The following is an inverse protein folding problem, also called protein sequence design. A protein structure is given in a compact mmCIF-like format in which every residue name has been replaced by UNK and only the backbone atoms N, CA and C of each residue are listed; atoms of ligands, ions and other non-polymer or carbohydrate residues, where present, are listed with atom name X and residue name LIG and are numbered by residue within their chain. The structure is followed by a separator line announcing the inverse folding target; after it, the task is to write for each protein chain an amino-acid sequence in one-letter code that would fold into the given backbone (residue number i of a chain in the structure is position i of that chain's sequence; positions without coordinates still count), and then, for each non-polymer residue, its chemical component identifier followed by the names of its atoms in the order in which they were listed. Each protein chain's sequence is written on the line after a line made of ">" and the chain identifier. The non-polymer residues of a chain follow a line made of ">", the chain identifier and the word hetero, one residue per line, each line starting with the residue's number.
data_IF_573455835173
#
_entry.id   IF_573455835173
#
_cell.length_a   1.000
_cell.length_b   1.000
_cell.length_c   1.000
_cell.angle_alpha   90.00
_cell.angle_beta   90.00
_cell.angle_gamma   90.00
#
_symmetry.space_group_name_H-M   'P 1'
#
loop_
_entity.id
_entity.type
_entity.pdbx_description
1 polymer ?
#
# COMPACT_ATOMS: atom_id res chain seq x y z
N UNK A 1 -27.26 17.26 -20.35
CA UNK A 1 -27.73 16.23 -19.91
C UNK A 1 -27.48 14.54 -21.04
N UNK A 2 -25.99 14.92 -21.63
CA UNK A 2 -25.28 14.11 -22.94
C UNK A 2 -24.72 12.87 -22.85
N UNK A 3 -24.79 12.20 -21.77
CA UNK A 3 -23.80 11.00 -21.39
C UNK A 3 -24.60 10.42 -20.65
N UNK A 4 -25.08 9.00 -21.10
CA UNK A 4 -26.10 7.78 -20.84
C UNK A 4 -25.34 6.92 -20.32
N UNK A 5 -25.72 5.37 -19.63
CA UNK A 5 -24.59 4.81 -19.29
C UNK A 5 -22.91 4.65 -19.36
N UNK A 6 -22.79 4.93 -21.21
CA UNK A 6 -21.08 5.43 -21.18
C UNK A 6 -20.62 6.36 -21.11
N UNK A 7 -20.86 7.42 -20.48
CA UNK A 7 -20.26 8.26 -19.95
C UNK A 7 -19.47 7.72 -18.62
N UNK A 8 -20.37 6.90 -18.05
CA UNK A 8 -19.80 6.34 -16.56
C UNK A 8 -19.07 5.66 -16.89
N UNK A 9 -19.50 4.48 -17.63
CA UNK A 9 -18.24 3.46 -18.25
C UNK A 9 -17.10 4.25 -18.16
N UNK A 10 -16.83 5.80 -18.96
CA UNK A 10 -15.42 5.92 -18.86
C UNK A 10 -15.41 6.77 -18.15
N UNK A 11 -15.59 7.79 -17.18
CA UNK A 11 -15.22 8.23 -15.76
C UNK A 11 -14.59 6.83 -15.10
N UNK A 12 -14.89 5.73 -15.10
CA UNK A 12 -14.68 4.95 -14.17
C UNK A 12 -13.11 4.21 -14.69
N UNK A 13 -13.20 4.28 -16.49
CA UNK A 13 -11.67 3.91 -16.84
C UNK A 13 -10.86 4.82 -16.31
N UNK A 14 -11.13 5.89 -16.62
CA UNK A 14 -10.35 6.78 -16.51
C UNK A 14 -9.97 6.87 -14.86
N UNK A 15 -10.55 6.82 -14.10
CA UNK A 15 -10.37 6.37 -12.62
C UNK A 15 -9.47 5.28 -12.42
N UNK A 16 -9.63 4.62 -12.81
CA UNK A 16 -9.07 3.46 -12.79
C UNK A 16 -7.67 2.99 -13.34
N UNK A 17 -7.03 4.19 -14.37
CA UNK A 17 -6.17 4.09 -14.77
C UNK A 17 -5.35 4.87 -14.48
N UNK A 18 -5.88 6.25 -13.56
CA UNK A 18 -5.23 6.95 -12.72
C UNK A 18 -4.84 6.51 -11.84
N UNK A 19 -5.64 5.80 -10.75
CA UNK A 19 -5.01 4.82 -9.84
C UNK A 19 -3.99 3.95 -9.87
N UNK A 20 -3.80 2.97 -11.16
CA UNK A 20 -2.93 2.34 -11.46
C UNK A 20 -1.72 3.22 -11.64
N UNK A 21 -1.72 4.29 -12.63
CA UNK A 21 -0.28 5.45 -12.47
C UNK A 21 -0.26 5.87 -11.00
N UNK A 22 -1.00 6.24 -10.37
CA UNK A 22 -0.87 6.97 -8.93
C UNK A 22 0.16 5.79 -8.12
N UNK A 23 -0.53 4.50 -8.31
CA UNK A 23 0.77 3.71 -7.92
C UNK A 23 1.53 3.27 -8.28
N UNK A 24 2.24 2.88 -9.85
CA UNK A 24 3.34 2.49 -10.17
C UNK A 24 4.32 3.74 -10.15
N UNK A 25 3.89 4.79 -9.94
CA UNK A 25 5.46 6.05 -10.33
C UNK A 25 5.91 6.04 -9.17
N UNK A 26 5.53 6.06 -7.78
CA UNK A 26 5.92 6.17 -6.95
C UNK A 26 7.31 4.85 -6.15
N UNK A 27 6.79 3.58 -6.49
CA UNK A 27 7.67 2.26 -6.58
C UNK A 27 8.45 2.31 -8.04
N UNK A 28 8.27 3.19 -9.40
CA UNK A 28 9.24 2.50 -10.22
C UNK A 28 10.34 3.84 -9.84
N UNK A 29 10.36 4.72 -9.22
CA UNK A 29 11.19 5.72 -8.94
C UNK A 29 11.97 5.10 -7.70
N UNK A 30 10.81 4.76 -6.05
CA UNK A 30 11.86 4.32 -5.12
C UNK A 30 12.83 3.30 -5.80
N UNK A 31 12.30 2.23 -6.72
CA UNK A 31 13.08 1.18 -7.21
C UNK A 31 14.39 1.72 -8.29
N UNK A 32 14.07 2.88 -8.69
CA UNK A 32 15.61 3.31 -9.35
C UNK A 32 16.37 4.06 -8.49
N UNK A 33 15.95 4.62 -7.72
CA UNK A 33 16.88 5.59 -6.53
C UNK A 33 17.58 4.87 -5.81
N UNK A 34 16.59 3.34 -5.50
CA UNK A 34 17.38 2.33 -4.12
C UNK A 34 18.46 1.21 -5.08
N UNK A 35 18.11 1.75 -6.32
CA UNK A 35 19.31 0.27 -7.13
C UNK A 35 18.71 -0.45 -7.64
N UNK A 36 17.83 -1.19 -7.60
CA UNK A 36 16.77 -1.91 -7.93
C UNK A 36 16.73 -2.17 -9.51
N UNK A 37 16.78 -0.86 -10.19
CA UNK A 37 16.27 -0.68 -11.79
C UNK A 37 15.09 -0.31 -11.58
N UNK A 38 14.63 0.13 -13.42
CA UNK A 38 13.06 0.56 -13.49
C UNK A 38 11.96 -0.46 -13.25
N UNK A 39 12.00 -1.84 -12.81
CA UNK A 39 10.93 -2.51 -12.92
C UNK A 39 11.60 -2.96 -11.43
N UNK A 40 10.63 -2.55 -10.70
CA UNK A 40 10.48 -3.27 -9.06
C UNK A 40 10.38 -4.54 -9.08
N UNK A 41 9.99 -5.45 -9.46
CA UNK A 41 9.13 -6.56 -9.84
C UNK A 41 10.90 -7.72 -9.97
N UNK A 42 11.89 -6.90 -10.87
CA UNK A 42 12.97 -8.15 -11.29
C UNK A 42 13.91 -8.13 -10.03
N UNK A 43 14.12 -6.89 -9.27
CA UNK A 43 15.14 -6.40 -8.23
C UNK A 43 14.53 -7.07 -6.75
N UNK A 44 13.10 -7.20 -7.04
CA UNK A 44 12.82 -7.44 -5.33
C UNK A 44 13.25 -8.55 -4.59
N UNK A 45 13.84 -9.28 -5.33
CA UNK A 45 14.55 -11.11 -4.58
C UNK A 45 15.77 -10.22 -3.74
N UNK A 46 16.80 -9.09 -4.52
CA UNK A 46 18.11 -8.59 -3.80
C UNK A 46 16.90 -7.15 -3.11
N UNK A 47 16.36 -6.72 -2.47
CA UNK A 47 15.53 -5.93 -1.93
C UNK A 47 14.90 -6.98 -0.86
N UNK A 48 14.46 -7.64 -0.93
CA UNK A 48 14.64 -8.83 0.32
C UNK A 48 15.42 -9.27 1.04
N UNK A 49 16.19 -9.31 0.14
CA UNK A 49 17.86 -10.30 0.46
C UNK A 49 18.60 -9.03 1.48
N UNK A 50 18.35 -7.89 0.82
CA UNK A 50 18.94 -6.54 1.90
C UNK A 50 17.77 -6.17 3.24
N UNK A 51 16.65 -6.66 3.33
CA UNK A 51 15.71 -6.40 4.58
C UNK A 51 16.26 -7.51 5.42
N UNK A 52 16.78 -8.84 4.76
CA UNK A 52 16.38 -9.70 5.54
C UNK A 52 18.10 -9.83 6.58
N UNK A 53 18.91 -8.98 6.09
CA UNK A 53 20.31 -8.45 6.98
C UNK A 53 20.17 -7.39 8.16
N UNK A 54 19.58 -6.48 7.21
CA UNK A 54 19.23 -5.06 8.18
C UNK A 54 18.50 -5.41 9.49
N UNK A 55 16.89 -6.68 9.18
CA UNK A 55 16.10 -6.94 10.16
C UNK A 55 17.00 -7.22 11.79
N UNK A 56 17.98 -8.01 11.34
CA UNK A 56 18.82 -8.14 12.87
C UNK A 56 19.79 -7.29 13.28
N UNK A 57 20.01 -6.59 12.67
CA UNK A 57 20.90 -5.44 12.85
C UNK A 57 20.17 -4.54 13.24
N UNK A 58 18.60 -3.76 13.03
CA UNK A 58 18.29 -3.10 13.66
C UNK A 58 16.98 -3.52 15.29
N UNK A 59 17.14 -4.65 15.44
CA UNK A 59 16.95 -5.50 16.81
C UNK A 59 15.40 -5.41 16.38
N UNK A 60 14.80 -5.92 15.61
CA UNK A 60 13.34 -6.46 14.94
C UNK A 60 13.02 -7.24 16.23
N UNK A 61 11.80 -6.84 16.27
CA UNK A 61 11.47 -7.57 17.47
C UNK A 61 11.58 -7.46 18.88
N UNK A 62 12.65 -6.39 18.88
CA UNK A 62 12.76 -5.64 20.68
C UNK A 62 11.71 -5.30 21.14
N UNK A 63 11.24 -5.54 22.58
CA UNK A 63 9.98 -4.66 23.26
C UNK A 63 9.91 -3.56 22.83
N UNK A 64 8.86 -2.89 22.38
CA UNK A 64 8.42 -1.56 22.66
C UNK A 64 9.07 -1.07 23.27
N UNK A 65 9.88 0.34 23.66
CA UNK A 65 10.13 0.61 24.68
C UNK A 65 8.51 2.17 25.04
N UNK A 66 7.71 1.56 25.88
CA UNK A 66 6.48 2.09 26.08
C UNK A 66 5.49 1.76 25.00
N UNK A 67 4.21 1.49 25.91
CA UNK A 67 2.70 1.34 24.92
C UNK A 67 2.58 2.60 24.07
N UNK A 68 2.71 2.70 22.70
CA UNK A 68 1.96 3.78 22.08
C UNK A 68 0.47 4.55 22.81
N UNK A 69 0.51 5.73 22.91
CA UNK A 69 -1.04 6.70 24.02
C UNK A 69 -1.87 6.03 22.75
N UNK A 70 -2.16 6.22 21.88
CA UNK A 70 -2.86 5.71 20.92
C UNK A 70 -3.10 4.50 20.48
N UNK A 71 -3.55 3.11 21.66
CA UNK A 71 -3.62 1.43 20.94
C UNK A 71 -3.65 1.34 19.69
N UNK A 72 -2.47 0.39 18.91
CA UNK A 72 -2.96 -0.39 17.90
C UNK A 72 -1.99 0.20 16.59
N UNK A 73 -0.25 -0.15 16.50
CA UNK A 73 0.58 -0.04 15.46
C UNK A 73 1.17 -1.55 15.73
N UNK A 74 0.82 -2.13 14.83
CA UNK A 74 2.10 -3.34 14.61
C UNK A 74 3.35 -2.61 14.34
N UNK A 75 4.35 -2.39 15.40
CA UNK A 75 5.57 -2.38 14.88
C UNK A 75 5.67 -2.63 13.59
N UNK A 76 7.15 -2.46 12.77
CA UNK A 76 7.70 -3.08 12.23
C UNK A 76 8.47 -4.36 12.84
N UNK A 77 7.66 -4.78 13.77
CA UNK A 77 8.39 -6.06 14.59
C UNK A 77 8.11 -7.42 14.49
N UNK A 78 7.57 -7.83 12.86
CA UNK A 78 7.35 -9.21 11.93
C UNK A 78 8.13 -8.71 11.53
N UNK A 79 9.06 -9.46 11.07
CA UNK A 79 9.31 -10.33 9.94
C UNK A 79 9.22 -9.83 8.68
N UNK A 80 9.58 -9.42 8.14
CA UNK A 80 9.22 -9.07 6.33
C UNK A 80 9.37 -10.48 5.66
N UNK A 81 10.08 -11.71 6.43
CA UNK A 81 9.90 -13.02 5.28
C UNK A 81 9.84 -14.13 6.57
N UNK A 82 8.88 -14.43 7.50
CA UNK A 82 9.04 -15.37 8.39
C UNK A 82 7.85 -15.99 9.08
N UNK A 83 6.94 -16.83 8.50
CA UNK A 83 5.41 -17.18 8.78
C UNK A 83 6.42 -18.17 9.86
N UNK A 84 6.50 -17.58 11.24
CA UNK A 84 7.44 -18.47 12.70
C UNK A 84 5.94 -19.71 13.09
N UNK A 85 6.55 -20.91 12.48
CA UNK A 85 5.83 -21.91 12.61
C UNK A 85 4.55 -22.28 11.52
N UNK A 86 4.16 -23.58 11.06
CA UNK A 86 3.29 -24.16 10.34
C UNK A 86 2.04 -23.87 10.80
N UNK A 87 1.42 -23.29 11.94
CA UNK A 87 0.44 -22.44 12.02
C UNK A 87 0.16 -21.35 11.49
N UNK A 88 1.70 -20.74 11.48
CA UNK A 88 1.20 -19.24 10.79
C UNK A 88 0.89 -18.98 9.23
N UNK A 89 2.17 -20.18 8.63
CA UNK A 89 1.93 -20.40 7.69
C UNK A 89 0.21 -20.67 6.59
N UNK A 90 -0.17 -21.39 7.24
CA UNK A 90 -1.83 -22.05 7.49
C UNK A 90 -2.48 -20.85 6.95
N UNK A 91 -2.39 -19.96 8.12
CA UNK A 91 -2.73 -18.34 8.58
C UNK A 91 -3.03 -17.85 7.16
N UNK A 92 -1.17 -17.94 6.17
CA UNK A 92 -1.29 -16.93 5.61
C UNK A 92 -2.15 -17.71 4.03
N UNK A 93 -1.77 -18.55 4.33
CA UNK A 93 -2.33 -19.69 3.05
C UNK A 93 -3.98 -19.69 2.84
N UNK A 94 -4.66 -19.62 4.20
CA UNK A 94 -6.01 -19.39 4.19
C UNK A 94 -6.75 -18.14 4.07
N UNK A 95 -5.79 -17.25 4.62
CA UNK A 95 -5.81 -15.65 4.49
C UNK A 95 -5.70 -14.97 2.83
N UNK A 96 -4.45 -16.39 1.48
CA UNK A 96 -4.66 -15.41 0.57
C UNK A 96 -5.53 -16.10 -0.19
N UNK A 97 -6.33 -17.26 0.24
CA UNK A 97 -7.44 -18.05 -0.29
C UNK A 97 -8.79 -17.32 -0.28
N UNK A 98 -8.81 -16.87 1.36
CA UNK A 98 -10.26 -15.80 1.43
C UNK A 98 -10.20 -14.87 0.86
N UNK A 99 -8.95 -14.08 0.77
CA UNK A 99 -8.86 -12.90 -0.31
C UNK A 99 -8.87 -13.11 -1.53
N UNK A 100 -8.61 -14.54 -2.30
CA UNK A 100 -9.02 -14.67 -4.10
C UNK A 100 -10.54 -14.92 -4.42
N UNK A 101 -10.92 -15.74 -3.40
CA UNK A 101 -12.44 -16.27 -3.05
C UNK A 101 -13.49 -14.41 -3.45
N UNK A 102 -13.10 -14.10 -2.01
CA UNK A 102 -13.44 -12.61 -2.10
C UNK A 102 -13.72 -11.97 -3.18
N UNK A 103 -12.54 -11.32 -4.30
CA UNK A 103 -12.21 -11.00 -5.44
C UNK A 103 -12.96 -11.49 -6.77
N UNK A 104 -13.51 -13.19 -5.97
CA UNK A 104 -13.75 -13.22 -7.82
C UNK A 104 -15.78 -13.54 -7.14
N UNK A 105 -15.92 -12.78 -5.63
CA UNK A 105 -17.41 -12.91 -5.68
C UNK A 105 -18.26 -12.07 -5.86
N UNK A 106 -17.48 -10.91 -6.09
CA UNK A 106 -17.86 -9.79 -6.01
C UNK A 106 -19.10 -9.34 -7.13
N UNK A 107 -20.64 -9.33 -6.87
CA UNK A 107 -21.50 -9.18 -7.85
C UNK A 107 -21.48 -8.03 -8.73
N UNK A 108 -20.73 -6.86 -8.50
CA UNK A 108 -20.96 -5.90 -9.13
C UNK A 108 -19.83 -6.00 -10.05
N UNK A 109 -19.09 -6.58 -10.39
CA UNK A 109 -18.12 -7.43 -11.02
C UNK A 109 -18.84 -8.22 -12.31
N UNK A 110 -20.11 -8.82 -11.58
CA UNK A 110 -20.88 -10.58 -12.64
C UNK A 110 -21.58 -9.37 -13.37
N UNK A 111 -22.78 -8.32 -12.49
CA UNK A 111 -23.38 -7.39 -13.00
C UNK A 111 -23.28 -6.90 -14.48
N UNK A 112 -21.78 -6.73 -14.18
CA UNK A 112 -21.43 -5.87 -15.87
C UNK A 112 -21.29 -6.49 -16.92
N UNK A 113 -21.20 -7.56 -16.73
CA UNK A 113 -20.70 -8.92 -17.84
C UNK A 113 -21.82 -8.66 -18.51
N UNK A 114 -23.02 -9.26 -18.18
CA UNK A 114 -24.21 -9.13 -18.79
C UNK A 114 -24.91 -8.00 -19.72
N UNK A 115 -24.00 -6.56 -19.91
CA UNK A 115 -24.61 -5.21 -20.19
C UNK A 115 -23.83 -5.45 -21.60
N UNK A 116 -22.72 -5.99 -21.78
CA UNK A 116 -22.17 -6.30 -22.95
C UNK A 116 -22.44 -7.42 -23.95
N UNK A 117 -22.33 -6.53 -25.82
CA UNK A 117 -23.33 -6.82 -26.53
C UNK A 117 -22.76 -8.53 -27.00
N UNK A 118 -21.37 -9.33 -26.87
CA UNK A 118 -20.92 -10.23 -26.95
C UNK A 118 -20.06 -10.95 -26.12
N UNK A 119 -20.19 -12.17 -26.17
CA UNK A 119 -18.74 -12.95 -25.00
C UNK A 119 -17.93 -12.57 -25.99
N UNK A 120 -17.37 -12.75 -26.85
CA UNK A 120 -15.58 -11.99 -27.21
C UNK A 120 -15.55 -10.60 -26.92
N UNK A 121 -16.66 -9.78 -26.44
CA UNK A 121 -15.91 -8.40 -25.61
C UNK A 121 -16.02 -8.47 -24.46
N UNK A 122 -16.83 -9.49 -23.93
CA UNK A 122 -17.09 -9.83 -22.65
C UNK A 122 -15.49 -10.19 -21.94
N UNK A 123 -15.19 -11.36 -22.46
CA UNK A 123 -14.10 -12.16 -22.56
C UNK A 123 -12.81 -11.18 -22.57
N UNK A 124 -12.88 -10.13 -23.04
CA UNK A 124 -11.53 -9.26 -23.42
C UNK A 124 -11.53 -8.12 -22.28
N UNK A 125 -12.80 -7.58 -21.87
CA UNK A 125 -13.46 -6.78 -20.35
C UNK A 125 -12.83 -7.22 -19.28
N UNK A 126 -12.98 -8.75 -18.77
CA UNK A 126 -12.63 -9.43 -17.89
C UNK A 126 -10.32 -9.88 -18.15
N UNK A 127 -10.32 -10.28 -19.29
CA UNK A 127 -9.11 -10.09 -19.05
C UNK A 127 -8.54 -8.56 -18.83
N UNK A 128 -9.08 -7.72 -19.49
CA UNK A 128 -8.37 -6.18 -19.07
C UNK A 128 -8.32 -5.82 -17.57
N UNK A 129 -9.45 -6.65 -16.91
CA UNK A 129 -9.51 -6.33 -15.24
C UNK A 129 -8.67 -7.05 -14.77
N UNK A 130 -8.50 -8.59 -15.03
CA UNK A 130 -7.63 -9.31 -14.52
C UNK A 130 -6.41 -8.42 -14.58
N UNK A 131 -5.72 -8.39 -15.77
CA UNK A 131 -4.53 -7.44 -15.96
C UNK A 131 -4.08 -6.27 -15.05
N UNK A 132 -4.97 -5.53 -14.74
CA UNK A 132 -4.85 -4.08 -13.98
C UNK A 132 -5.05 -4.65 -12.49
N UNK A 133 -5.90 -5.84 -12.15
CA UNK A 133 -5.65 -6.43 -11.05
C UNK A 133 -4.45 -6.89 -10.27
N UNK A 134 -3.75 -7.81 -11.50
CA UNK A 134 -2.60 -8.29 -11.62
C UNK A 134 -1.48 -7.43 -11.29
N UNK A 135 -1.55 -5.83 -12.02
CA UNK A 135 -0.67 -5.39 -11.76
C UNK A 135 -0.39 -4.39 -10.20
N UNK A 136 -1.58 -4.31 -9.49
CA UNK A 136 -2.21 -3.70 -8.27
C UNK A 136 -1.48 -4.42 -7.04
N UNK A 137 -1.72 -5.71 -7.49
CA UNK A 137 -1.29 -6.77 -6.27
C UNK A 137 0.02 -7.42 -6.67
N UNK A 138 0.52 -7.19 -8.16
CA UNK A 138 2.25 -7.65 -8.36
C UNK A 138 2.62 -6.24 -7.20
N UNK A 139 2.56 -4.87 -7.67
CA UNK A 139 3.06 -3.62 -7.33
C UNK A 139 3.04 -3.95 -5.80
N UNK A 140 1.95 -4.09 -5.01
CA UNK A 140 1.67 -3.71 -3.36
C UNK A 140 2.69 -4.64 -2.79
N UNK A 141 3.03 -5.68 -3.19
CA UNK A 141 4.00 -6.33 -1.87
C UNK A 141 5.59 -5.69 -2.39
N UNK A 142 5.77 -5.04 -3.70
CA UNK A 142 6.99 -4.47 -3.94
C UNK A 142 7.10 -3.07 -2.97
N UNK A 143 6.04 -2.63 -3.36
CA UNK A 143 5.97 -0.87 -2.48
C UNK A 143 6.15 -1.28 -0.82
N UNK A 144 5.55 -2.52 -0.30
CA UNK A 144 6.27 -2.57 1.16
C UNK A 144 7.18 -2.99 1.31
N UNK A 145 8.28 -3.83 0.66
CA UNK A 145 9.28 -4.06 0.97
C UNK A 145 10.17 -2.52 0.77
N UNK A 146 9.99 -1.87 -0.94
CA UNK A 146 10.67 -0.96 -0.92
C UNK A 146 10.61 0.72 0.23
N UNK A 147 9.71 1.08 0.74
CA UNK A 147 9.30 1.81 2.17
C UNK A 147 9.97 0.99 3.74
N UNK A 148 9.70 -0.05 3.22
CA UNK A 148 10.74 -0.92 4.61
C UNK A 148 12.27 -0.62 4.09
N UNK A 149 12.99 -1.14 3.19
CA UNK A 149 13.94 -0.29 3.05
C UNK A 149 14.01 0.97 3.13
N UNK A 150 13.50 2.03 2.52
CA UNK A 150 13.87 3.39 2.83
C UNK A 150 14.36 4.13 4.19
N UNK A 151 13.13 3.12 5.19
CA UNK A 151 13.22 3.48 6.44
C UNK A 151 14.44 2.96 6.95
N UNK A 152 14.78 1.50 7.09
CA UNK A 152 15.76 1.11 7.59
C UNK A 152 17.04 1.12 7.10
N UNK A 153 17.47 0.99 5.61
CA UNK A 153 18.29 0.83 5.47
C UNK A 153 19.86 1.83 5.46
N UNK A 154 20.79 2.02 5.89
CA UNK A 154 21.75 3.35 6.22
C UNK A 154 22.33 3.91 5.29
N UNK A 155 22.39 3.14 4.15
CA UNK A 155 23.05 3.78 2.84
C UNK A 155 21.87 5.06 2.16
N UNK A 156 20.84 4.88 2.47
CA UNK A 156 19.79 5.95 1.80
C UNK A 156 20.31 6.93 2.93
N UNK A 157 20.00 8.19 2.21
CA UNK A 157 19.82 9.45 2.46
C UNK A 157 18.92 9.95 3.44
N UNK A 158 17.44 8.92 3.11
CA UNK A 158 16.49 9.24 3.50
C UNK A 158 15.96 8.29 4.75
N UNK A 159 16.91 6.94 4.99
CA UNK A 159 16.94 6.43 6.63
C UNK A 159 16.46 7.25 7.90
N UNK A 160 15.80 6.80 8.25
CA UNK A 160 15.54 7.58 9.46
C UNK A 160 15.64 6.81 10.63
N UNK A 161 16.00 5.32 10.90
CA UNK A 161 16.46 4.89 11.97
C UNK A 161 18.26 4.22 11.89
N UNK A 162 17.89 5.14 13.47
CA UNK A 162 19.88 5.54 13.89
C UNK A 162 20.22 6.80 13.61
N UNK A 163 19.15 7.96 13.17
CA UNK A 163 19.53 9.38 13.26
C UNK A 163 18.87 9.74 14.56
N UNK A 164 19.46 10.83 14.83
CA UNK A 164 19.06 11.62 16.18
C UNK A 164 17.12 11.94 15.76
N UNK A 165 16.61 11.89 16.92
CA UNK A 165 15.23 12.02 17.18
C UNK A 165 14.66 13.39 16.37
N UNK A 166 15.86 14.05 16.92
CA UNK A 166 15.32 16.23 16.56
C UNK A 166 15.27 16.04 15.68
N UNK A 167 16.52 15.33 14.72
CA UNK A 167 16.73 15.79 13.20
C UNK A 167 15.31 15.12 12.53
N UNK A 168 15.15 13.49 12.58
CA UNK A 168 13.96 13.08 12.49
C UNK A 168 12.09 14.12 11.96
N UNK A 169 12.31 14.43 13.83
CA UNK A 169 11.37 15.56 13.56
C UNK A 169 11.09 16.78 13.31
N UNK A 170 12.60 17.09 13.14
CA UNK A 170 12.73 18.40 11.92
C UNK A 170 12.15 18.05 10.43
N UNK A 171 12.01 16.54 9.91
CA UNK A 171 11.49 16.76 8.46
C UNK A 171 9.86 16.80 8.42
N UNK A 172 9.56 17.60 7.29
CA UNK A 172 8.60 18.16 7.10
C UNK A 172 7.13 16.93 6.85
N UNK A 173 7.37 15.63 6.57
CA UNK A 173 6.64 14.70 6.46
C UNK A 173 6.13 14.32 7.77
N UNK A 174 7.28 14.06 8.59
CA UNK A 174 6.96 13.58 10.16
C UNK A 174 6.50 14.54 10.57
N UNK A 175 6.26 15.74 10.80
CA UNK A 175 5.67 16.81 11.49
C UNK A 175 3.70 16.77 10.90
N UNK A 176 4.02 16.79 9.58
CA UNK A 176 2.52 16.57 9.12
C UNK A 176 1.83 15.25 9.47
N UNK A 177 2.28 14.15 9.92
CA UNK A 177 1.60 13.28 9.25
C UNK A 177 1.89 12.96 11.71
N UNK A 178 2.78 13.74 12.24
CA UNK A 178 2.42 13.60 13.40
C UNK A 178 0.99 14.47 14.07
N UNK A 179 1.21 15.44 13.24
CA UNK A 179 0.24 16.55 13.23
C UNK A 179 -1.08 16.25 13.64
N UNK A 180 -1.48 15.11 12.34
CA UNK A 180 -2.60 14.47 12.19
C UNK A 180 -2.88 12.81 13.48
N UNK A 181 -1.94 12.44 13.74
CA UNK A 181 -1.75 11.28 15.02
C UNK A 181 -2.04 10.21 14.36
N UNK A 182 -1.17 10.27 13.02
CA UNK A 182 -0.84 8.74 12.02
C UNK A 182 0.42 7.98 12.35
N UNK A 183 1.65 9.23 12.76
CA UNK A 183 2.97 8.73 13.34
C UNK A 183 3.27 9.76 14.62
N UNK A 184 3.91 8.65 15.43
CA UNK A 184 4.50 9.31 16.39
C UNK A 184 5.94 8.41 16.47
N UNK A 185 7.41 9.44 17.89
CA UNK A 185 8.38 9.07 17.75
C UNK A 185 8.20 9.11 19.47
N UNK A 186 8.99 7.86 20.23
CA UNK A 186 8.67 7.96 21.67
C UNK A 186 9.91 7.71 21.87
N UNK A 187 10.77 8.59 22.43
CA UNK A 187 12.62 7.55 22.73
C UNK A 187 11.92 7.54 24.34
N UNK A 188 12.21 5.78 24.33
CA UNK A 188 12.03 5.27 25.50
C UNK A 188 13.40 4.88 26.50
N UNK A 189 14.72 5.21 25.62
CA UNK A 189 15.81 4.58 26.23
C UNK A 189 16.57 6.20 26.45
N UNK A 190 16.06 6.87 26.24
CA UNK A 190 16.56 8.45 26.72
C UNK A 190 17.87 8.72 26.14
N UNK A 191 18.24 7.86 24.50
CA UNK A 191 19.64 8.19 24.58
C UNK A 191 19.53 9.27 23.21
N UNK A 192 18.51 9.64 22.39
CA UNK A 192 17.95 10.89 21.21
C UNK A 192 18.20 10.27 20.19
N UNK A 193 18.68 8.84 20.03
CA UNK A 193 18.63 8.43 18.89
C UNK A 193 17.92 7.47 18.16
N UNK A 194 16.68 7.58 16.82
CA UNK A 194 15.38 7.01 17.33
C UNK A 194 15.59 4.97 16.58
N UNK A 195 15.11 4.52 17.28
CA UNK A 195 15.48 2.81 17.39
C UNK A 195 13.99 2.57 16.16
N UNK A 196 14.12 1.35 15.96
CA UNK A 196 12.98 0.97 15.51
C UNK A 196 11.90 0.28 16.33
N UNK A 197 12.35 0.84 17.79
CA UNK A 197 10.86 0.04 18.75
C UNK A 197 10.67 1.65 19.24
N UNK A 198 10.81 2.41 18.74
CA UNK A 198 10.55 3.83 19.26
C UNK A 198 9.75 4.96 18.01
N UNK A 199 10.12 3.94 16.97
CA UNK A 199 9.13 4.78 15.33
C UNK A 199 7.46 3.79 15.42
N UNK A 200 6.66 4.78 15.00
CA UNK A 200 5.50 4.06 15.56
C UNK A 200 4.66 5.06 14.35
N UNK A 201 3.92 4.34 13.36
CA UNK A 201 3.10 4.32 12.29
C UNK A 201 2.33 3.30 12.06
N UNK A 202 1.01 4.14 11.44
CA UNK A 202 -0.26 3.55 11.28
C UNK A 202 -0.23 2.97 9.84
N UNK A 203 -0.53 1.28 9.71
CA UNK A 203 -0.69 0.54 8.60
C UNK A 203 -1.39 1.43 7.49
N UNK A 204 -2.37 1.75 7.82
CA UNK A 204 -3.11 2.71 6.90
C UNK A 204 -2.62 4.19 6.22
N UNK A 205 -1.46 4.20 6.92
CA UNK A 205 -0.68 5.35 5.98
C UNK A 205 0.56 5.30 5.13
N UNK A 206 1.08 4.33 5.26
CA UNK A 206 2.27 3.46 4.51
C UNK A 206 2.26 4.14 3.12
N UNK A 207 1.24 3.76 2.05
CA UNK A 207 1.08 4.12 1.02
C UNK A 207 0.99 5.77 0.56
N UNK A 208 0.39 5.96 1.62
CA UNK A 208 0.15 7.76 1.08
C UNK A 208 1.19 8.59 1.78
N UNK A 209 2.27 8.03 2.90
CA UNK A 209 3.50 8.46 3.26
C UNK A 209 4.67 8.20 2.28
N UNK A 210 4.33 6.73 1.49
CA UNK A 210 5.11 6.42 1.05
C UNK A 210 6.16 7.43 0.70
N UNK A 211 5.57 8.34 -0.64
CA UNK A 211 6.41 9.21 -1.58
C UNK A 211 7.10 10.94 -0.76
N UNK A 212 6.74 10.59 0.29
CA UNK A 212 7.29 11.57 1.29
C UNK A 212 7.98 10.48 1.90
N UNK A 213 8.15 9.49 2.41
CA UNK A 213 9.02 8.74 3.06
C UNK A 213 10.85 8.85 1.78
N UNK A 214 10.32 8.25 1.20
CA UNK A 214 11.03 8.37 -0.15
C UNK A 214 11.58 9.70 -0.67
N UNK A 215 11.16 10.87 -0.27
CA UNK A 215 11.82 12.43 -0.71
C UNK A 215 11.32 12.92 -1.93
N UNK A 216 10.04 12.04 -2.50
CA UNK A 216 9.32 12.47 -3.61
C UNK A 216 9.12 13.73 -3.64
N UNK A 217 9.03 14.43 -5.03
CA UNK A 217 8.29 15.61 -4.78
C UNK A 217 6.99 15.98 -4.30
N UNK A 218 6.38 16.88 -4.14
CA UNK A 218 5.13 16.81 -3.19
C UNK A 218 3.86 16.38 -4.52
N UNK A 219 3.61 16.46 -5.41
CA UNK A 219 3.15 16.51 -7.16
C UNK A 219 2.82 14.91 -6.83
N UNK A 220 4.11 13.94 -6.06
CA UNK A 220 3.99 12.70 -6.77
C UNK A 220 2.74 11.96 -5.19
N UNK A 221 2.97 12.47 -4.23
CA UNK A 221 2.37 12.51 -2.68
C UNK A 221 0.55 12.79 -3.01
N UNK A 222 0.20 14.11 -3.68
CA UNK A 222 -0.89 14.52 -4.19
C UNK A 222 -1.23 13.29 -5.17
N UNK A 223 -0.58 13.06 -5.94
CA UNK A 223 -1.29 12.05 -7.08
C UNK A 223 -1.35 10.56 -6.20
N UNK A 224 -1.13 10.30 -5.89
CA UNK A 224 -1.36 8.71 -4.46
C UNK A 224 -2.16 9.37 -3.79
N UNK A 225 -2.55 10.52 -3.25
CA UNK A 225 -3.84 10.93 -2.68
C UNK A 225 -5.09 11.04 -3.17
N UNK A 226 -4.52 11.31 -4.41
CA UNK A 226 -5.71 11.75 -5.67
C UNK A 226 -6.45 10.26 -5.76
N UNK A 227 -4.89 9.61 -6.54
CA UNK A 227 -5.41 7.99 -6.54
C UNK A 227 -6.12 6.91 -5.82
N UNK A 228 -5.48 7.21 -4.38
CA UNK A 228 -6.20 6.73 -3.39
C UNK A 228 -7.81 6.83 -3.37
N UNK A 229 -8.56 8.05 -3.76
CA UNK A 229 -9.55 8.70 -3.44
C UNK A 229 -10.46 8.45 -4.71
N UNK A 230 -9.43 8.26 -5.62
CA UNK A 230 -10.88 7.68 -6.99
C UNK A 230 -10.78 5.89 -6.29
N UNK A 231 -9.66 5.19 -5.99
CA UNK A 231 -9.87 4.28 -5.68
C UNK A 231 -11.33 3.61 -4.62
N UNK A 232 -11.43 4.88 -3.78
CA UNK A 232 -12.36 4.95 -2.65
C UNK A 232 -14.04 5.21 -3.45
N UNK A 233 -14.04 6.13 -3.77
CA UNK A 233 -14.84 6.58 -4.78
C UNK A 233 -15.49 5.51 -5.73
N UNK A 234 -14.60 4.95 -6.44
CA UNK A 234 -14.89 4.22 -7.60
C UNK A 234 -15.47 2.38 -6.95
N UNK A 235 -15.27 2.27 -6.05
CA UNK A 235 -15.51 1.14 -5.03
C UNK A 235 -17.01 1.75 -4.02
N UNK A 236 -17.35 2.55 -3.58
CA UNK A 236 -18.67 3.41 -3.31
C UNK A 236 -19.52 3.08 -4.34
N UNK A 237 -19.31 3.58 -5.53
CA UNK A 237 -20.27 3.71 -6.58
C UNK A 237 -20.61 2.46 -7.23
N UNK A 238 -19.69 1.67 -7.34
CA UNK A 238 -19.96 0.24 -7.55
C UNK A 238 -20.83 -0.85 -6.45
N UNK A 239 -20.63 -0.60 -5.28
CA UNK A 239 -21.20 -1.08 -4.28
C UNK A 239 -22.57 -0.32 -4.16
N UNK A 240 -22.76 0.89 -4.27
CA UNK A 240 -24.01 1.52 -4.06
C UNK A 240 -24.81 0.78 -5.27
N UNK A 241 -24.76 0.62 -6.74
CA UNK A 241 -25.32 0.19 -7.80
C UNK A 241 -25.24 -1.19 -7.50
N UNK A 242 -25.02 -1.91 -6.78
CA UNK A 242 -24.93 -3.04 -6.49
C UNK A 242 -26.11 -3.08 -5.18
N UNK A 243 -26.41 -2.68 -4.30
CA UNK A 243 -26.97 -2.18 -3.44
C UNK A 243 -28.10 -2.25 -4.06
N UNK A 244 -28.60 -1.06 -5.00
CA UNK A 244 -29.89 -0.28 -5.62
C UNK A 244 -30.24 -1.47 -6.24
N UNK A 245 -29.64 -2.51 -7.48
CA UNK A 245 -30.03 -3.49 -8.32
C UNK A 245 -30.99 -4.46 -7.23
N UNK A 246 -29.87 -5.04 -6.15
CA UNK A 246 -30.36 -6.21 -5.62
C UNK A 246 -31.67 -5.93 -4.56
N UNK A 247 -31.55 -4.38 -4.05
CA UNK A 247 -33.07 -3.89 -3.75
C UNK A 247 -34.21 -3.50 -5.06
N UNK A 248 -34.01 -3.29 -6.06
CA UNK A 248 -34.66 -2.80 -7.11
C UNK A 248 -35.65 -4.24 -7.43
N UNK A 249 -34.97 -5.62 -7.60
CA UNK A 249 -34.80 -6.53 -8.46
C UNK A 249 -35.40 -7.71 -6.94
N UNK A 250 -35.16 -7.54 -5.94
CA UNK A 250 -35.34 -8.81 -4.96
C UNK A 250 -36.65 -8.66 -4.00
N UNK A 251 -36.61 -7.43 -3.76
CA UNK A 251 -37.91 -6.64 -3.10
C UNK A 251 -39.05 -5.56 -4.10
#
# INVERSE_FOLDING_TARGET
>A
MLGGMRAVTWTQVAQYIVLIIAYLIPVIWMSNTQGFGIIPHFGYGEAVARIQELEPVVQLGAAAVDKPPFGGVKILSVPHFDPQGGMQSWSFATLAICMMMGTASLPHILMRYFTTPSVRDARKSVAYSLFFIFLLYFTAPALATLTKLQLLDPTLATSIIGKSIAEVQALPWVQNWSAVKMLWLNDGNGDGILQLNEFFMRADIVVLATPEIAGLPYVISGLVAAGGMAAAMSTADGLLLAIANALSHDL
#
